data_IF_019120792475
#
_entry.id   IF_019120792475
#
_cell.length_a   1.000
_cell.length_b   1.000
_cell.length_c   1.000
_cell.angle_alpha   90.00
_cell.angle_beta   90.00
_cell.angle_gamma   90.00
#
_symmetry.space_group_name_H-M   'P 1'
#
loop_
_entity.id
_entity.type
_entity.pdbx_description
1 polymer ?
#
# COMPACT_ATOMS: atom_id res chain seq x y z
N UNK A 1 -24.95 33.18 -5.47
CA UNK A 1 -24.81 32.09 -5.70
C UNK A 1 -23.36 31.34 -6.68
N UNK A 2 -22.65 31.50 -5.08
CA UNK A 2 -21.21 31.08 -5.46
C UNK A 2 -21.30 29.40 -5.85
N UNK A 3 -21.35 28.80 -6.92
CA UNK A 3 -21.40 28.07 -7.25
C UNK A 3 -19.64 26.99 -7.11
N UNK A 4 -19.28 26.64 -6.33
CA UNK A 4 -18.51 26.05 -5.92
C UNK A 4 -18.19 25.03 -6.49
N UNK A 5 -17.23 25.01 -6.98
CA UNK A 5 -17.07 23.46 -8.10
C UNK A 5 -16.19 22.52 -6.78
N UNK A 6 -17.25 22.19 -6.05
CA UNK A 6 -16.81 20.72 -5.93
C UNK A 6 -15.82 20.08 -6.00
N UNK A 7 -14.70 20.47 -6.53
CA UNK A 7 -13.52 19.03 -7.06
C UNK A 7 -13.96 17.90 -6.34
N UNK A 8 -14.15 16.93 -6.80
CA UNK A 8 -14.82 15.61 -6.49
C UNK A 8 -13.35 14.89 -5.81
N UNK A 9 -13.34 14.70 -4.78
CA UNK A 9 -12.24 13.82 -4.06
C UNK A 9 -11.89 12.86 -5.14
N UNK A 10 -10.05 12.92 -4.80
CA UNK A 10 -9.59 11.79 -6.33
C UNK A 10 -9.66 10.38 -5.69
N UNK A 11 -10.19 9.63 -6.27
CA UNK A 11 -10.20 8.33 -6.17
C UNK A 11 -9.20 7.87 -6.00
N UNK A 12 -8.48 6.82 -4.95
CA UNK A 12 -7.14 6.27 -4.64
C UNK A 12 -6.88 4.68 -4.30
N UNK A 13 -6.38 3.88 -5.02
CA UNK A 13 -5.71 2.98 -4.75
C UNK A 13 -4.33 3.06 -4.05
N UNK A 14 -4.10 2.76 -2.63
CA UNK A 14 -3.26 2.79 -1.99
C UNK A 14 -2.42 1.31 -2.12
N UNK A 15 -1.27 1.40 -2.57
CA UNK A 15 -0.25 0.13 -2.38
C UNK A 15 1.00 0.25 -1.57
N UNK A 16 0.78 -0.63 -0.18
CA UNK A 16 2.16 -0.32 0.12
C UNK A 16 2.42 -1.29 1.24
N UNK A 17 3.78 -0.95 2.05
CA UNK A 17 4.31 -2.06 2.90
C UNK A 17 4.58 -1.35 4.33
N UNK A 18 3.54 -1.41 4.81
CA UNK A 18 3.45 -0.53 6.11
C UNK A 18 4.73 -0.80 7.05
N UNK A 19 5.49 -0.03 6.83
CA UNK A 19 6.14 0.83 7.90
C UNK A 19 5.71 2.17 8.17
N UNK A 20 7.26 2.78 9.07
CA UNK A 20 6.68 3.89 9.68
C UNK A 20 5.84 5.11 9.22
N UNK A 21 6.65 5.25 7.42
CA UNK A 21 5.98 6.42 6.84
C UNK A 21 4.97 6.38 6.21
N UNK A 22 4.82 4.80 5.79
CA UNK A 22 3.33 4.17 5.49
C UNK A 22 2.41 4.13 5.79
N UNK A 23 2.74 4.37 7.71
CA UNK A 23 1.58 4.47 8.62
C UNK A 23 1.55 5.74 7.93
N UNK A 24 1.94 7.01 8.63
CA UNK A 24 1.55 8.04 8.24
C UNK A 24 0.94 8.33 7.02
N UNK A 25 1.43 7.49 5.80
CA UNK A 25 0.85 7.55 4.30
C UNK A 25 -1.09 7.30 4.45
N UNK A 26 -1.09 6.44 5.21
CA UNK A 26 -2.14 5.74 5.26
C UNK A 26 -3.28 6.45 5.76
N UNK A 27 -2.67 7.22 7.25
CA UNK A 27 -3.38 8.44 7.93
C UNK A 27 -3.70 9.61 7.41
N UNK A 28 -3.15 10.34 6.48
CA UNK A 28 -3.01 11.09 5.82
C UNK A 28 -4.16 10.77 4.28
N UNK A 29 -4.10 9.73 3.64
CA UNK A 29 -5.29 9.43 2.83
C UNK A 29 -6.86 9.08 3.14
N UNK A 30 -6.61 8.84 4.61
CA UNK A 30 -7.81 9.01 5.17
C UNK A 30 -8.47 9.90 5.56
N UNK A 31 -7.27 10.54 6.08
CA UNK A 31 -8.27 11.95 6.70
C UNK A 31 -8.11 13.11 5.67
N UNK A 32 -7.47 12.90 5.04
CA UNK A 32 -7.87 13.94 3.36
C UNK A 32 -8.88 14.21 2.85
N UNK A 33 -9.46 14.98 2.81
CA UNK A 33 -11.09 15.32 2.13
C UNK A 33 -10.90 15.38 0.67
N UNK A 34 -9.75 15.65 0.10
CA UNK A 34 -9.44 15.75 -1.57
C UNK A 34 -9.14 14.46 -2.04
N UNK A 35 -8.79 13.45 -0.93
CA UNK A 35 -8.84 11.68 -1.37
C UNK A 35 -9.67 10.96 -1.09
N UNK A 36 -10.73 10.35 -2.13
CA UNK A 36 -11.03 9.00 -1.81
C UNK A 36 -10.48 8.04 -1.74
N UNK A 37 -10.40 7.11 -0.67
CA UNK A 37 -9.28 6.40 -0.27
C UNK A 37 -10.12 5.05 -0.56
N UNK A 38 -10.21 4.32 -1.70
CA UNK A 38 -11.13 3.09 -2.27
C UNK A 38 -11.26 1.81 -1.84
N UNK A 39 -9.02 1.85 -1.13
CA UNK A 39 -8.48 0.03 -0.85
C UNK A 39 -7.08 0.37 -0.17
N UNK A 40 -6.64 -0.15 0.49
CA UNK A 40 -5.23 -1.14 0.77
C UNK A 40 -4.98 -2.19 0.24
N UNK A 41 -3.60 -2.29 -0.38
CA UNK A 41 -2.83 -3.20 -1.12
C UNK A 41 -1.67 -3.30 -0.27
N UNK A 42 -1.92 -4.76 0.48
CA UNK A 42 -0.18 -4.78 0.80
C UNK A 42 0.74 -5.46 -0.03
N UNK A 43 2.34 -5.31 0.09
CA UNK A 43 3.21 -5.30 -0.49
C UNK A 43 4.38 -6.22 0.53
N UNK A 44 5.27 -7.06 0.15
CA UNK A 44 6.66 -7.07 1.05
C UNK A 44 7.27 -5.99 0.51
N UNK A 45 8.33 -5.42 1.58
CA UNK A 45 9.48 -4.63 1.20
C UNK A 45 9.46 -4.24 2.91
N UNK A 46 9.47 -3.04 3.39
CA UNK A 46 9.80 -3.20 5.01
C UNK A 46 10.02 -4.28 5.90
N UNK A 47 8.73 -5.18 5.98
CA UNK A 47 8.58 -6.34 6.49
C UNK A 47 8.11 -7.66 5.23
N UNK A 48 8.13 -8.58 5.92
CA UNK A 48 7.37 -10.09 5.70
C UNK A 48 6.04 -9.24 5.17
N UNK A 49 5.17 -9.93 3.92
CA UNK A 49 3.97 -9.46 3.63
C UNK A 49 3.03 -9.98 5.00
N UNK A 50 2.91 -11.07 6.07
CA UNK A 50 2.43 -11.46 6.88
C UNK A 50 2.35 -10.35 7.83
N UNK A 51 3.68 -9.46 8.10
CA UNK A 51 3.86 -8.46 8.94
C UNK A 51 2.99 -6.97 8.37
N UNK A 52 3.22 -6.78 7.37
CA UNK A 52 3.04 -5.70 5.92
C UNK A 52 1.63 -5.29 6.48
N UNK A 53 0.89 -6.43 6.17
CA UNK A 53 -0.59 -6.67 6.32
C UNK A 53 -1.07 -6.46 7.54
N UNK A 54 -0.32 -6.88 8.38
CA UNK A 54 -0.81 -7.19 9.94
C UNK A 54 -0.46 -5.44 10.40
N UNK A 55 0.64 -4.71 10.17
CA UNK A 55 0.90 -3.62 10.42
C UNK A 55 -0.16 -2.91 9.38
N UNK A 56 -0.75 -2.88 8.38
CA UNK A 56 -2.40 -1.84 7.79
C UNK A 56 -2.98 -2.47 8.61
N UNK A 57 -3.89 -3.35 9.15
CA UNK A 57 -4.89 -3.77 9.88
C UNK A 57 -4.68 -3.13 11.41
N UNK A 58 -3.44 -3.19 11.98
CA UNK A 58 -2.89 -2.11 13.22
C UNK A 58 -3.20 -0.82 12.94
N UNK A 59 -2.74 -0.09 11.44
CA UNK A 59 -2.83 1.42 11.50
C UNK A 59 -4.70 1.76 11.40
N UNK A 60 -5.37 0.80 10.55
CA UNK A 60 -6.83 0.79 10.59
C UNK A 60 -7.51 0.67 11.72
N UNK A 61 -7.17 -0.27 12.70
CA UNK A 61 -7.48 -0.23 13.96
C UNK A 61 -7.73 0.93 15.19
N UNK A 62 -6.27 1.67 15.07
CA UNK A 62 -5.84 2.68 15.68
C UNK A 62 -5.97 3.45 15.01
N UNK A 63 -6.40 3.99 13.99
CA UNK A 63 -6.31 5.57 13.55
C UNK A 63 -7.97 5.59 13.45
N UNK A 64 -9.05 4.30 13.67
CA UNK A 64 -10.18 4.45 13.16
C UNK A 64 -10.64 4.70 11.77
N UNK A 65 -10.26 4.13 11.10
CA UNK A 65 -10.39 3.94 9.59
C UNK A 65 -12.36 3.73 9.57
N UNK A 66 -12.79 3.97 8.59
CA UNK A 66 -14.06 3.54 8.11
C UNK A 66 -13.90 2.09 7.63
N UNK A 67 -14.97 1.10 8.02
CA UNK A 67 -15.08 -0.36 7.21
C UNK A 67 -15.41 -0.44 5.95
N UNK A 68 -15.12 0.93 5.22
CA UNK A 68 -15.85 0.57 3.41
C UNK A 68 -14.21 0.64 2.98
N UNK A 69 -13.26 0.58 4.03
CA UNK A 69 -11.81 0.82 3.24
C UNK A 69 -11.60 -0.41 3.08
N UNK A 70 -11.53 -1.01 2.23
CA UNK A 70 -10.46 -2.92 2.55
C UNK A 70 -9.18 -2.45 2.68
N UNK A 71 -8.39 -3.77 3.54
CA UNK A 71 -7.01 -4.18 3.36
C UNK A 71 -7.20 -5.68 2.75
N UNK A 72 -6.03 -5.68 1.23
CA UNK A 72 -5.96 -6.63 0.83
C UNK A 72 -4.42 -7.36 1.12
N UNK A 73 -4.15 -8.51 1.00
CA UNK A 73 -2.38 -8.53 1.47
C UNK A 73 -2.33 -9.00 -0.28
N UNK A 74 -1.11 -8.74 -0.61
CA UNK A 74 -0.66 -8.51 -1.74
C UNK A 74 1.00 -9.92 -1.78
N UNK A 75 1.61 -9.20 -3.11
CA UNK A 75 2.53 -10.40 -3.38
C UNK A 75 3.40 -10.25 -1.95
N UNK A 76 4.04 -11.75 -1.87
CA UNK A 76 5.25 -12.09 -1.10
C UNK A 76 6.75 -12.07 -1.34
N UNK A 77 6.78 -12.12 -2.64
CA UNK A 77 8.20 -11.29 -2.88
C UNK A 77 8.19 -10.63 -4.47
N UNK A 78 9.02 -10.73 -4.35
CA UNK A 78 9.82 -9.57 -5.80
C UNK A 78 9.16 -10.75 -7.13
N UNK A 79 8.55 -10.37 -8.36
CA UNK A 79 8.47 -11.11 -9.85
C UNK A 79 9.58 -11.62 -9.78
N UNK A 80 11.16 -11.42 -9.85
CA UNK A 80 11.71 -12.44 -10.17
C UNK A 80 12.75 -12.64 -9.15
N UNK A 81 13.09 -12.03 -7.97
CA UNK A 81 14.12 -12.39 -6.97
C UNK A 81 13.65 -12.80 -5.81
N UNK A 82 14.26 -13.43 -4.80
CA UNK A 82 14.13 -13.60 -3.24
C UNK A 82 13.78 -12.29 -2.54
N UNK A 83 12.39 -12.32 -1.90
CA UNK A 83 12.08 -11.63 -1.13
C UNK A 83 13.29 -10.76 0.11
N UNK A 84 13.58 -9.72 0.45
CA UNK A 84 14.15 -8.73 0.87
C UNK A 84 13.66 -7.74 2.00
N UNK A 85 14.05 -7.97 3.31
CA UNK A 85 13.33 -6.97 4.22
C UNK A 85 14.12 -6.20 5.57
N UNK A 86 13.65 -5.08 5.58
CA UNK A 86 14.53 -3.96 5.72
C UNK A 86 14.12 -3.80 7.60
N UNK A 87 14.52 -4.57 8.47
CA UNK A 87 14.44 -5.17 9.75
C UNK A 87 15.37 -3.84 10.59
N UNK A 88 16.29 -3.48 10.38
CA UNK A 88 16.98 -2.58 10.81
C UNK A 88 16.85 -1.27 10.88
N UNK A 89 15.87 -0.86 9.64
CA UNK A 89 15.05 0.03 10.23
C UNK A 89 13.69 0.53 10.64
N UNK A 90 13.04 -0.74 10.33
CA UNK A 90 11.79 -0.70 10.57
C UNK A 90 11.60 -1.47 12.31
N UNK A 91 12.67 -2.51 12.62
CA UNK A 91 12.30 -3.44 13.17
C UNK A 91 11.68 -4.50 13.22
N UNK A 92 11.64 -5.59 13.99
CA UNK A 92 11.08 -6.69 13.81
C UNK A 92 9.82 -7.41 13.17
N UNK A 93 8.99 -5.96 13.91
CA UNK A 93 7.44 -6.63 13.91
C UNK A 93 6.87 -5.12 12.17
N UNK A 94 8.22 -4.82 12.46
CA UNK A 94 7.96 -3.65 10.91
C UNK A 94 7.21 -2.21 11.34
N UNK A 95 6.83 -1.93 12.12
CA UNK A 95 6.22 -0.89 13.34
C UNK A 95 6.81 -0.53 14.61
N UNK A 96 8.06 -0.77 14.98
CA UNK A 96 8.29 -1.15 16.23
C UNK A 96 8.50 0.39 16.49
N UNK A 97 8.55 0.26 18.06
CA UNK A 97 8.30 1.33 19.03
C UNK A 97 8.82 1.62 19.88
N UNK A 98 9.87 2.56 20.49
CA UNK A 98 10.49 2.50 21.64
C UNK A 98 9.57 3.04 22.90
N UNK A 99 8.53 3.29 22.53
CA UNK A 99 7.43 3.18 23.90
C UNK A 99 6.93 1.81 24.33
N UNK A 100 7.21 1.72 25.48
CA UNK A 100 6.42 0.13 25.93
C UNK A 100 4.81 0.33 26.51
N UNK A 101 4.92 1.60 26.80
CA UNK A 101 2.73 1.99 26.62
C UNK A 101 2.65 2.16 25.41
N UNK A 102 2.92 2.66 24.59
CA UNK A 102 2.43 2.23 23.20
C UNK A 102 2.27 1.08 22.49
N UNK A 103 3.16 0.25 22.52
CA UNK A 103 3.56 -1.26 22.15
C UNK A 103 2.65 -1.68 22.78
N UNK A 104 1.81 -1.77 24.40
CA UNK A 104 0.90 -1.96 24.84
C UNK A 104 -0.47 -2.17 24.51
N UNK A 105 -0.87 -0.96 23.77
CA UNK A 105 -1.60 -0.33 23.29
C UNK A 105 -2.34 -1.19 21.94
N UNK A 106 -1.28 -1.93 21.28
CA UNK A 106 -1.36 -2.76 20.36
C UNK A 106 -2.42 -4.31 20.31
N UNK A 107 -3.45 -4.54 19.62
CA UNK A 107 -4.06 -6.03 19.74
C UNK A 107 -3.11 -6.55 19.22
N UNK A 108 -2.88 -7.91 19.74
CA UNK A 108 -2.47 -8.86 19.25
C UNK A 108 -2.70 -8.95 17.84
N UNK A 109 -1.21 -10.20 17.17
CA UNK A 109 -2.06 -10.55 15.84
C UNK A 109 -2.71 -11.38 15.42
N UNK A 110 -3.30 -12.49 16.59
CA UNK A 110 -4.77 -13.01 16.50
C UNK A 110 -5.83 -11.69 16.11
N UNK A 111 -5.87 -10.72 17.13
CA UNK A 111 -6.68 -9.98 17.51
C UNK A 111 -6.91 -8.95 16.17
N UNK A 112 -6.23 -8.88 15.41
CA UNK A 112 -6.05 -7.61 14.60
C UNK A 112 -6.44 -8.66 13.33
N UNK A 113 -6.15 -10.11 13.30
CA UNK A 113 -6.98 -10.96 12.16
C UNK A 113 -8.27 -10.97 12.52
N UNK A 114 -8.65 -11.19 13.23
CA UNK A 114 -10.12 -11.26 13.92
C UNK A 114 -10.83 -9.82 13.56
N UNK A 115 -10.11 -8.80 14.21
CA UNK A 115 -10.81 -7.52 13.61
C UNK A 115 -11.20 -7.35 12.43
N UNK A 116 -9.82 -7.84 11.67
CA UNK A 116 -9.73 -7.22 10.22
C UNK A 116 -11.11 -8.52 9.59
N UNK A 117 -11.35 -9.42 9.43
CA UNK A 117 -12.44 -10.47 9.27
C UNK A 117 -13.53 -10.09 9.90
N UNK A 118 -14.13 -9.57 11.26
CA UNK A 118 -15.48 -9.67 11.69
C UNK A 118 -16.01 -7.68 11.35
N UNK A 119 -15.28 -7.55 10.76
CA UNK A 119 -15.39 -5.87 10.31
C UNK A 119 -15.40 -6.25 8.49
N UNK A 120 -15.54 -7.40 8.12
CA UNK A 120 -14.76 -7.26 6.70
C UNK A 120 -13.89 -6.07 6.01
N UNK A 121 -13.23 -5.79 6.46
CA UNK A 121 -11.61 -4.96 6.05
C UNK A 121 -10.83 -5.74 5.92
N UNK A 122 -10.07 -6.66 5.51
CA UNK A 122 -9.54 -8.02 5.47
C UNK A 122 -10.01 -8.55 4.55
N UNK A 123 -9.43 -8.05 3.34
CA UNK A 123 -10.58 -8.96 2.40
C UNK A 123 -9.47 -10.34 1.65
N UNK A 124 -10.61 -11.60 1.75
CA UNK A 124 -10.16 -12.81 1.23
C UNK A 124 -9.23 -13.24 -0.36
N UNK A 125 -10.12 -11.65 -1.27
CA UNK A 125 -9.51 -11.87 -2.32
C UNK A 125 -8.05 -11.82 -2.70
N UNK A 126 -7.55 -11.99 -3.91
CA UNK A 126 -6.07 -12.03 -4.25
C UNK A 126 -6.25 -10.36 -4.48
N UNK A 127 -5.19 -9.45 -3.93
CA UNK A 127 -5.03 -8.10 -4.47
C UNK A 127 -4.94 -7.49 -5.53
N UNK A 128 -4.29 -8.16 -6.92
CA UNK A 128 -4.69 -8.09 -7.72
C UNK A 128 -5.84 -8.05 -8.49
N UNK A 129 -6.90 -8.99 -8.11
CA UNK A 129 -8.21 -8.83 -8.57
C UNK A 129 -8.98 -8.02 -7.52
N UNK A 130 -9.17 -7.52 -6.81
CA UNK A 130 -9.59 -6.87 -5.83
C UNK A 130 -8.94 -5.34 -6.60
N UNK A 131 -7.81 -4.95 -6.76
CA UNK A 131 -6.95 -4.18 -7.31
C UNK A 131 -8.42 -3.87 -8.72
N UNK A 132 -7.76 -4.42 -9.56
CA UNK A 132 -9.03 -4.70 -11.29
C UNK A 132 -10.08 -4.37 -11.06
N UNK A 133 -11.12 -5.01 -9.68
CA UNK A 133 -12.36 -4.66 -9.62
C UNK A 133 -12.83 -3.02 -9.53
N UNK A 134 -12.09 -2.61 -8.92
CA UNK A 134 -12.38 -1.57 -7.57
C UNK A 134 -11.66 -0.10 -8.97
N UNK A 135 -11.03 -0.22 -9.82
CA UNK A 135 -10.81 0.42 -10.37
C UNK A 135 -11.15 0.25 -12.07
N UNK A 136 -12.19 -0.98 -12.44
CA UNK A 136 -13.03 -0.90 -13.23
C UNK A 136 -14.08 -0.57 -13.22
N UNK A 137 -14.45 -0.76 -12.06
CA UNK A 137 -15.93 -0.26 -11.39
C UNK A 137 -15.46 1.66 -11.22
N UNK A 138 -14.63 1.74 -10.73
CA UNK A 138 -14.72 3.43 -10.04
C UNK A 138 -15.40 4.05 -11.68
N UNK A 139 -16.20 4.67 -10.69
CA UNK A 139 -16.74 5.89 -11.95
C UNK A 139 -15.92 6.69 -12.42
N UNK A 140 -14.53 7.32 -11.91
CA UNK A 140 -13.99 8.36 -12.26
C UNK A 140 -12.41 7.66 -11.85
N UNK A 141 -11.50 7.98 -13.07
CA UNK A 141 -9.97 7.68 -13.09
C UNK A 141 -9.68 7.42 -11.89
N UNK A 142 -9.10 6.43 -11.81
CA UNK A 142 -8.37 5.70 -10.21
C UNK A 142 -6.88 6.23 -10.49
N UNK A 143 -6.06 7.00 -9.03
CA UNK A 143 -4.74 7.65 -8.93
C UNK A 143 -4.29 5.62 -8.64
N UNK A 144 -3.73 5.33 -8.70
CA UNK A 144 -2.90 4.10 -7.76
C UNK A 144 -1.53 5.25 -7.10
N UNK A 145 -1.22 4.89 -5.62
CA UNK A 145 -0.46 5.62 -4.65
C UNK A 145 0.26 4.34 -4.54
N UNK A 146 1.81 4.44 -5.01
CA UNK A 146 2.44 3.11 -4.80
C UNK A 146 3.79 3.68 -3.43
N UNK A 147 3.73 3.04 -2.04
CA UNK A 147 4.81 3.39 -1.01
C UNK A 147 5.63 2.28 -1.15
N UNK A 148 5.70 0.98 -1.45
CA UNK A 148 6.19 0.09 -1.35
C UNK A 148 6.68 -0.57 -2.53
N UNK A 149 7.51 -1.71 -2.67
CA UNK A 149 8.01 -2.38 -3.89
C UNK A 149 6.42 -2.31 -5.18
N UNK A 150 6.99 -2.01 -6.21
CA UNK A 150 5.86 -2.08 -7.39
C UNK A 150 5.43 -3.45 -7.90
N UNK A 151 5.89 -4.40 -7.40
CA UNK A 151 5.27 -5.83 -7.62
C UNK A 151 3.79 -6.17 -8.01
N UNK A 152 3.16 -5.57 -7.29
CA UNK A 152 1.51 -5.30 -7.32
C UNK A 152 1.07 -4.63 -8.61
N UNK A 153 1.63 -3.53 -8.64
CA UNK A 153 1.27 -2.77 -9.54
C UNK A 153 2.15 -3.24 -10.73
N UNK A 154 2.87 -3.68 -10.74
CA UNK A 154 3.88 -4.53 -12.09
C UNK A 154 2.45 -5.96 -12.62
N UNK A 155 2.15 -6.58 -11.65
CA UNK A 155 1.16 -7.50 -11.33
C UNK A 155 0.04 -7.34 -12.20
N UNK A 156 -0.91 -6.28 -11.72
CA UNK A 156 -1.88 -5.54 -11.70
C UNK A 156 -1.74 -5.26 -13.57
N UNK A 157 -0.90 -4.33 -13.85
CA UNK A 157 -0.83 -4.31 -15.27
C UNK A 157 -0.81 -5.33 -16.50
N UNK A 158 0.25 -6.11 -16.00
CA UNK A 158 0.12 -7.73 -16.17
C UNK A 158 -0.83 -8.55 -16.75
N UNK A 159 -1.26 -8.63 -15.82
CA UNK A 159 -2.27 -9.84 -15.76
C UNK A 159 -3.83 -9.26 -15.98
N UNK A 160 -4.21 -7.78 -15.70
CA UNK A 160 -5.37 -6.82 -16.03
C UNK A 160 -5.53 -5.86 -16.83
N UNK A 161 -4.58 -5.73 -18.27
CA UNK A 161 -4.05 -4.68 -18.81
C UNK A 161 -5.20 -3.48 -19.25
N UNK A 162 -6.60 -3.99 -19.28
CA UNK A 162 -7.33 -2.89 -19.22
C UNK A 162 -7.63 -2.25 -18.26
N UNK A 163 -7.14 -2.41 -17.29
CA UNK A 163 -7.12 -1.54 -15.89
C UNK A 163 -6.57 -0.07 -16.54
N UNK A 164 -5.68 -0.32 -17.28
CA UNK A 164 -5.03 1.12 -17.62
C UNK A 164 -5.90 1.72 -18.07
N UNK A 165 -6.96 2.06 -18.83
CA UNK A 165 -8.08 2.66 -19.69
C UNK A 165 -8.70 3.38 -18.47
N UNK A 166 -8.41 3.22 -17.36
CA UNK A 166 -8.74 3.62 -15.83
C UNK A 166 -8.23 4.16 -14.53
N UNK A 167 -6.41 4.05 -15.40
CA UNK A 167 -6.07 4.48 -14.21
C UNK A 167 -5.56 5.90 -14.57
N UNK A 168 -5.50 6.89 -14.06
CA UNK A 168 -5.04 8.40 -14.45
C UNK A 168 -3.75 8.56 -13.93
N UNK A 169 -3.13 7.87 -12.99
CA UNK A 169 -2.03 8.05 -13.26
C UNK A 169 -1.51 6.59 -11.72
N UNK A 170 0.35 6.62 -11.68
CA UNK A 170 0.49 5.77 -11.05
C UNK A 170 1.80 6.95 -9.92
N UNK A 171 1.41 6.81 -9.29
CA UNK A 171 2.52 7.84 -7.97
C UNK A 171 2.65 6.85 -7.11
N UNK A 172 4.25 7.09 -7.25
CA UNK A 172 5.79 5.70 -6.54
C UNK A 172 6.30 6.56 -5.63
N UNK A 173 6.48 6.59 -4.21
CA UNK A 173 7.34 6.60 -3.58
C UNK A 173 8.95 5.93 -4.00
N UNK A 174 9.88 6.10 -4.70
CA UNK A 174 10.61 5.23 -4.74
C UNK A 174 11.58 6.01 -5.86
N UNK A 175 13.00 5.16 -6.04
CA UNK A 175 13.88 6.05 -7.01
C UNK A 175 14.85 6.73 -6.27
N UNK A 176 16.46 7.32 -6.79
CA UNK A 176 16.61 8.17 -6.48
C UNK A 176 17.62 8.93 -7.97
N UNK A 177 17.30 10.16 -7.87
CA UNK A 177 18.47 10.90 -8.78
C UNK A 177 19.77 10.99 -8.53
N UNK A 178 19.91 11.20 -7.26
CA UNK A 178 21.17 11.11 -6.41
C UNK A 178 21.89 10.07 -5.97
N UNK A 179 22.05 10.20 -4.88
CA UNK A 179 22.37 8.58 -3.99
C UNK A 179 21.16 7.87 -3.74
N UNK A 180 21.28 6.68 -3.88
CA UNK A 180 20.48 5.58 -2.92
C UNK A 180 20.58 6.01 -1.51
N UNK A 181 19.43 4.46 -0.83
CA UNK A 181 19.90 4.78 0.75
C UNK A 181 19.91 3.48 1.26
N UNK A 182 19.36 2.15 0.15
CA UNK A 182 19.96 0.59 0.81
C UNK A 182 21.21 0.78 -0.24
N UNK A 183 21.96 1.28 -0.89
CA UNK A 183 23.37 1.38 -1.91
C UNK A 183 23.19 2.48 -2.10
N UNK A 184 25.11 2.43 -2.74
CA UNK A 184 25.53 4.16 -2.75
C UNK A 184 24.64 4.49 -4.24
N UNK A 185 23.48 3.56 -5.09
CA UNK A 185 22.83 4.11 -6.29
C UNK A 185 21.49 3.81 -6.55
N UNK A 186 20.84 3.00 -4.94
CA UNK A 186 19.55 2.44 -5.76
C UNK A 186 18.76 3.00 -4.08
N UNK A 187 18.00 3.08 -4.34
CA UNK A 187 16.52 3.24 -3.10
C UNK A 187 15.80 1.92 -2.96
N UNK A 188 15.88 2.11 -2.02
CA UNK A 188 15.30 0.20 -1.63
C UNK A 188 13.92 0.04 -1.98
N UNK A 189 12.96 0.62 -2.96
CA UNK A 189 11.93 -0.02 -3.11
C UNK A 189 11.79 -0.24 -4.40
N UNK A 190 13.07 0.33 -5.34
CA UNK A 190 12.97 -0.31 -6.39
C UNK A 190 14.07 -1.35 -6.33
N UNK A 191 15.62 -1.09 -5.27
CA UNK A 191 16.26 -2.24 -5.09
C UNK A 191 15.70 -3.92 -5.09
N UNK A 192 14.28 -3.81 -4.21
CA UNK A 192 13.50 -4.85 -3.83
C UNK A 192 13.14 -5.69 -5.12
N UNK A 193 12.64 -5.00 -6.17
CA UNK A 193 12.00 -5.44 -7.29
C UNK A 193 12.24 -4.72 -8.19
N UNK A 194 13.43 -4.27 -8.91
CA UNK A 194 13.57 -3.38 -10.12
C UNK A 194 12.52 -4.09 -11.57
N UNK A 195 12.83 -5.25 -11.47
CA UNK A 195 12.39 -5.73 -12.82
C UNK A 195 10.25 -5.67 -12.68
N UNK A 196 10.12 -5.13 -11.63
CA UNK A 196 8.63 -4.64 -11.39
C UNK A 196 8.42 -3.12 -11.62
N UNK A 197 9.74 -2.15 -10.85
CA UNK A 197 9.71 -0.60 -11.24
C UNK A 197 9.89 -0.71 -13.02
N UNK A 198 10.87 -1.64 -13.80
CA UNK A 198 10.85 -0.92 -15.06
C UNK A 198 9.71 -1.87 -16.06
N UNK A 199 9.00 -2.85 -15.06
CA UNK A 199 7.80 -2.62 -15.42
C UNK A 199 6.38 -2.24 -15.79
N UNK A 200 6.88 -0.89 -14.44
CA UNK A 200 6.00 -0.05 -14.05
C UNK A 200 6.33 1.39 -15.09
N UNK A 201 7.78 1.80 -14.61
CA UNK A 201 7.94 2.67 -15.64
C UNK A 201 8.00 2.61 -17.13
N UNK A 202 7.86 1.58 -17.77
CA UNK A 202 7.86 1.57 -19.14
C UNK A 202 6.54 0.76 -19.34
N UNK A 203 5.27 1.22 -18.37
CA UNK A 203 3.91 0.68 -18.94
C UNK A 203 2.93 1.79 -19.61
N UNK A 204 3.38 2.71 -20.50
CA UNK A 204 2.71 3.76 -20.89
C UNK A 204 3.38 5.01 -21.52
#
# INVERSE_FOLDING_TARGET
>A
FFCCFMVSATPVWLDCDPGHDDAMAMILAMYNEQVNLLGVSTVFGNQTIELTTLNALKIHYIAGFPTSVPIVKGAHKALVRPARICSEIHGQEGLDTRSPDLAALFPSHKELIEYGKSKDILSSKKAIELMAETILNSPDPVTLVCTGSLTNAATLLSVFPETKTKIEKIVSMGGAMGMGNTSPVAEWNIEIDPEAAKAVYGAG
#
